data_IF_143122856911
#
_entry.id   IF_143122856911
#
_cell.length_a   1.000
_cell.length_b   1.000
_cell.length_c   1.000
_cell.angle_alpha   90.00
_cell.angle_beta   90.00
_cell.angle_gamma   90.00
#
_symmetry.space_group_name_H-M   'P 1'
#
loop_
_entity.id
_entity.type
_entity.pdbx_description
1 polymer ?
#
# COMPACT_ATOMS: atom_id res chain seq x y z
N UNK A 1 -3.84 -18.87 -5.94
CA UNK A 1 -3.44 -18.19 -4.66
C UNK A 1 -1.72 -17.51 -4.91
N UNK A 2 -1.99 -15.99 -4.18
CA UNK A 2 -0.71 -15.32 -4.25
C UNK A 2 0.00 -15.04 -2.85
N UNK A 3 1.21 -15.56 -3.07
CA UNK A 3 1.68 -15.95 -1.75
C UNK A 3 2.89 -14.80 -2.15
N UNK A 4 2.81 -13.76 -1.11
CA UNK A 4 3.42 -13.17 -0.50
C UNK A 4 4.23 -13.30 -0.01
N UNK A 5 5.94 -12.97 -0.14
CA UNK A 5 6.80 -12.87 0.46
C UNK A 5 7.31 -11.99 0.87
N UNK A 6 7.53 -11.62 2.15
CA UNK A 6 7.55 -10.66 2.85
C UNK A 6 8.78 -10.24 3.50
N UNK A 7 9.64 -9.29 2.86
CA UNK A 7 11.26 -8.93 2.85
C UNK A 7 11.50 -8.12 3.39
N UNK A 8 12.18 -8.47 4.57
CA UNK A 8 12.81 -7.41 5.57
C UNK A 8 11.80 -6.79 6.65
N UNK A 9 11.89 -6.25 7.57
CA UNK A 9 11.12 -5.78 8.89
C UNK A 9 10.27 -4.97 8.13
N UNK A 10 8.70 -4.98 8.65
CA UNK A 10 7.94 -3.95 8.35
C UNK A 10 8.13 -2.80 9.36
N UNK A 11 7.88 -1.42 9.03
CA UNK A 11 8.07 -0.74 9.79
C UNK A 11 6.52 -0.23 10.77
N UNK A 12 5.61 -1.06 10.45
CA UNK A 12 3.83 -0.89 10.99
C UNK A 12 3.63 -2.22 10.90
N UNK A 13 2.82 -2.68 11.34
CA UNK A 13 1.88 -3.34 11.61
C UNK A 13 1.18 -3.03 10.41
N UNK A 14 0.30 -4.15 9.25
CA UNK A 14 -0.37 -3.67 8.33
C UNK A 14 -1.77 -4.53 8.70
N UNK A 15 -1.87 -5.02 9.72
CA UNK A 15 -3.52 -6.04 9.60
C UNK A 15 -3.55 -6.68 9.01
N UNK A 16 -4.76 -6.90 8.50
CA UNK A 16 -5.77 -7.88 7.67
C UNK A 16 -5.44 -7.05 6.10
N UNK A 17 -5.20 -7.53 5.31
CA UNK A 17 -4.71 -7.77 3.83
C UNK A 17 -5.81 -7.43 3.06
N UNK A 18 -6.22 -6.70 2.50
CA UNK A 18 -7.18 -6.70 1.52
C UNK A 18 -6.97 -6.07 0.00
N UNK A 19 -7.45 -7.00 -0.67
CA UNK A 19 -7.20 -6.76 -2.24
C UNK A 19 -8.83 -6.31 -2.98
N UNK A 20 -9.62 -5.26 -3.58
CA UNK A 20 -10.32 -5.01 -4.41
C UNK A 20 -10.41 -6.08 -5.71
N UNK A 21 -11.81 -6.57 -6.13
CA UNK A 21 -12.06 -7.56 -7.22
C UNK A 21 -11.14 -6.57 -8.32
N UNK A 22 -11.24 -5.03 -8.76
CA UNK A 22 -10.82 -4.66 -9.57
C UNK A 22 -9.12 -4.27 -9.58
N UNK A 23 -8.45 -4.23 -8.40
CA UNK A 23 -6.95 -4.93 -8.55
C UNK A 23 -6.72 -6.20 -8.60
N UNK A 24 -7.62 -7.29 -8.36
CA UNK A 24 -7.26 -8.29 -8.59
C UNK A 24 -6.78 -8.86 -10.12
N UNK A 25 -8.15 -8.09 -11.00
CA UNK A 25 -8.13 -8.28 -12.17
C UNK A 25 -7.28 -7.44 -13.07
N UNK A 26 -6.75 -6.67 -12.79
CA UNK A 26 -6.08 -5.23 -13.37
C UNK A 26 -4.51 -5.08 -13.22
N UNK A 27 -4.47 -5.46 -12.20
CA UNK A 27 -2.66 -5.52 -11.62
C UNK A 27 -2.40 -7.16 -11.27
N UNK A 28 -1.53 -7.44 -11.80
CA UNK A 28 -0.44 -8.78 -11.31
C UNK A 28 -0.03 -8.98 -10.24
N UNK A 29 -0.05 -9.69 -9.45
CA UNK A 29 -0.09 -10.64 -8.60
C UNK A 29 1.56 -10.17 -8.26
N UNK A 30 2.83 -10.80 -9.00
CA UNK A 30 4.24 -9.76 -8.43
C UNK A 30 3.55 -8.50 -8.44
N UNK A 31 3.43 -7.57 -8.65
CA UNK A 31 3.52 -5.73 -8.81
C UNK A 31 2.46 -5.68 -7.78
N UNK A 32 1.14 -6.60 -7.24
CA UNK A 32 0.66 -6.03 -5.56
C UNK A 32 1.69 -6.32 -4.84
N UNK A 33 2.48 -7.68 -5.22
CA UNK A 33 3.15 -8.62 -3.75
C UNK A 33 4.29 -6.87 -3.67
N UNK A 34 5.24 -6.76 -4.72
CA UNK A 34 6.22 -5.64 -4.81
C UNK A 34 5.82 -4.51 -4.13
N UNK A 35 4.83 -3.88 -4.56
CA UNK A 35 3.89 -2.73 -3.98
C UNK A 35 3.97 -2.83 -2.56
N UNK A 36 3.05 -3.59 -2.24
CA UNK A 36 2.85 -4.29 -0.87
C UNK A 36 4.32 -4.37 -0.08
N UNK A 37 5.49 -4.82 -0.41
CA UNK A 37 6.40 -4.90 0.84
C UNK A 37 7.38 -3.61 0.82
N UNK A 38 6.89 -2.67 -0.50
CA UNK A 38 7.19 -1.35 -0.69
C UNK A 38 7.43 -0.03 0.66
N UNK A 39 4.94 -0.77 0.34
CA UNK A 39 4.31 0.15 1.51
C UNK A 39 4.74 -0.09 3.08
N UNK A 40 4.85 -1.67 3.50
CA UNK A 40 5.33 -1.74 4.86
C UNK A 40 6.39 -1.21 5.34
N UNK A 41 7.87 -0.91 4.23
CA UNK A 41 8.77 -0.45 4.43
C UNK A 41 8.73 0.55 4.66
N UNK A 42 7.92 1.53 4.04
CA UNK A 42 7.92 2.74 4.37
C UNK A 42 8.15 3.74 2.79
N UNK A 43 8.42 2.91 1.85
CA UNK A 43 8.54 3.54 0.54
C UNK A 43 6.71 3.69 -0.66
N UNK A 44 6.92 4.86 0.13
CA UNK A 44 5.26 5.40 0.03
C UNK A 44 5.10 5.56 -1.84
N UNK A 45 6.28 4.96 -2.45
CA UNK A 45 6.02 5.76 -4.01
C UNK A 45 5.43 6.90 -4.32
N UNK A 46 4.41 6.78 -5.21
CA UNK A 46 4.66 8.39 -6.34
C UNK A 46 3.93 9.49 -5.32
N UNK A 47 3.55 9.26 -4.20
CA UNK A 47 3.20 9.92 -3.54
C UNK A 47 3.63 11.39 -3.48
N UNK A 48 3.14 12.54 -3.93
CA UNK A 48 4.16 14.02 -3.39
C UNK A 48 4.80 13.77 -1.82
N UNK A 49 5.77 15.04 -1.90
CA UNK A 49 6.73 15.38 -0.55
C UNK A 49 5.72 15.62 0.54
N UNK A 50 4.64 16.43 0.06
CA UNK A 50 3.59 16.78 1.45
C UNK A 50 2.88 15.26 2.03
N UNK A 51 2.43 14.39 1.18
CA UNK A 51 2.19 13.50 1.58
C UNK A 51 2.98 12.89 2.00
N UNK A 52 4.08 12.41 1.79
CA UNK A 52 5.45 11.67 1.83
C UNK A 52 5.48 11.92 3.44
N UNK A 53 5.91 13.53 3.80
CA UNK A 53 5.81 13.94 5.51
C UNK A 53 4.69 13.67 6.19
N UNK A 54 3.70 13.26 5.84
CA UNK A 54 2.54 13.22 6.29
C UNK A 54 2.35 11.75 6.90
N UNK A 55 2.38 10.89 6.15
CA UNK A 55 2.73 9.91 6.35
C UNK A 55 3.95 9.13 7.19
N UNK A 56 5.53 9.77 7.52
CA UNK A 56 6.25 10.23 8.27
C UNK A 56 5.59 10.23 9.43
N UNK A 57 4.99 11.49 9.96
CA UNK A 57 4.50 11.50 10.95
C UNK A 57 3.34 10.78 11.50
N UNK A 58 2.63 9.85 10.58
CA UNK A 58 1.62 9.09 10.63
C UNK A 58 1.88 7.85 11.46
N UNK A 59 3.33 7.60 10.68
CA UNK A 59 4.06 6.32 11.80
C UNK A 59 4.31 6.70 13.40
N UNK A 60 4.55 7.63 13.68
CA UNK A 60 4.49 8.26 14.50
C UNK A 60 3.39 8.40 15.55
N UNK A 61 2.41 9.06 15.18
CA UNK A 61 0.81 9.49 15.74
C UNK A 61 0.02 8.75 15.30
N UNK A 62 -0.04 7.75 14.87
CA UNK A 62 -1.26 6.43 14.51
C UNK A 62 -1.71 7.17 13.63
N UNK A 63 -1.79 7.91 12.25
CA UNK A 63 -2.88 7.85 11.70
C UNK A 63 -2.92 7.45 10.48
N UNK A 64 -3.56 7.25 9.15
CA UNK A 64 -3.73 6.72 8.11
C UNK A 64 -2.94 6.45 7.56
N UNK A 65 -2.45 5.48 6.65
CA UNK A 65 -0.69 5.85 5.92
C UNK A 65 -1.27 5.46 4.10
N UNK A 66 -0.73 6.37 3.25
CA UNK A 66 -1.61 6.02 1.72
C UNK A 66 -0.07 6.52 0.96
N UNK A 67 0.16 5.09 0.25
CA UNK A 67 1.03 4.66 -0.97
C UNK A 67 0.27 5.05 -1.93
N UNK A 68 1.30 4.92 -3.35
CA UNK A 68 0.65 4.88 -4.33
C UNK A 68 1.08 4.49 -5.42
N UNK A 69 1.21 3.52 -5.98
CA UNK A 69 1.91 2.81 -7.31
C UNK A 69 1.90 2.64 -8.66
N UNK A 70 2.57 2.37 -9.38
CA UNK A 70 1.94 2.31 -10.84
C UNK A 70 2.28 0.92 -11.46
N UNK A 71 1.86 -0.16 -12.27
CA UNK A 71 2.37 -0.89 -12.59
C UNK A 71 3.18 -1.10 -13.96
N UNK A 72 3.46 -2.01 -14.67
CA UNK A 72 4.16 -1.96 -15.92
C UNK A 72 3.42 -1.20 -17.04
N UNK A 73 2.33 -1.18 -17.29
CA UNK A 73 1.09 -0.39 -17.94
C UNK A 73 1.06 0.95 -17.72
N UNK A 74 1.74 1.49 -16.44
CA UNK A 74 1.14 2.75 -16.32
C UNK A 74 -0.45 2.85 -15.17
N UNK A 75 -0.74 1.99 -15.00
CA UNK A 75 -2.16 1.54 -14.01
C UNK A 75 -1.60 1.94 -12.45
N UNK A 76 -2.43 3.03 -12.24
CA UNK A 76 -2.23 3.41 -10.52
C UNK A 76 -3.32 2.96 -9.54
N UNK A 77 -2.22 2.29 -8.71
CA UNK A 77 -3.33 1.76 -7.97
C UNK A 77 -2.56 2.28 -6.10
N UNK A 78 -3.69 2.40 -4.94
CA UNK A 78 -2.97 2.61 -4.10
C UNK A 78 -3.19 1.53 -2.77
N UNK A 79 -2.52 1.61 -2.18
CA UNK A 79 -2.39 0.87 -0.38
C UNK A 79 -2.84 1.83 0.47
N UNK A 80 -3.70 1.66 1.24
CA UNK A 80 -3.94 2.35 2.58
C UNK A 80 -4.14 1.52 4.12
N UNK A 81 -3.51 1.68 4.84
CA UNK A 81 -3.18 0.97 6.34
C UNK A 81 -3.64 2.07 7.00
N UNK A 82 -5.25 1.59 7.51
CA UNK A 82 -5.72 2.35 8.87
C UNK A 82 -4.74 2.68 9.58
N UNK A 83 -5.96 3.86 10.57
CA UNK A 83 -5.01 4.54 11.17
C UNK A 83 -4.57 3.54 12.85
N UNK A 84 -5.42 2.44 12.84
CA UNK A 84 -5.51 1.27 13.96
C UNK A 84 -4.91 0.22 13.64
N UNK A 85 -4.02 0.52 12.22
CA UNK A 85 -3.45 -0.33 11.71
C UNK A 85 -4.16 -2.02 11.98
N UNK A 86 -5.99 -1.75 12.09
CA UNK A 86 -6.57 -3.09 11.50
C UNK A 86 -6.73 -3.98 10.47
N UNK A 87 -6.04 -3.48 9.51
CA UNK A 87 -6.32 -3.32 7.70
C UNK A 87 -5.80 -2.63 7.19
N UNK A 88 -5.40 -3.21 6.32
CA UNK A 88 -4.45 -2.63 5.00
C UNK A 88 -5.51 -3.25 3.86
N UNK A 89 -5.48 -1.72 2.70
CA UNK A 89 -6.50 -1.94 1.65
C UNK A 89 -5.80 -1.62 0.21
N UNK A 90 -5.78 -2.59 -0.58
CA UNK A 90 -5.21 -2.16 -2.22
C UNK A 90 -6.43 -2.27 -2.61
N UNK A 91 -6.32 -1.05 -3.60
CA UNK A 91 -7.86 -0.55 -4.29
C UNK A 91 -7.20 0.70 -5.59
N UNK A 92 -8.19 0.67 -6.40
CA UNK A 92 -7.79 1.72 -7.44
C UNK A 92 -8.33 2.84 -7.26
N UNK A 93 -7.62 3.74 -7.77
CA UNK A 93 -7.74 4.87 -7.10
C UNK A 93 -9.68 6.03 -7.65
N UNK A 94 -10.09 5.05 -8.46
CA UNK A 94 -11.70 5.52 -8.63
C UNK A 94 -12.33 4.77 -7.73
N UNK A 95 -11.71 3.85 -6.80
CA UNK A 95 -13.00 2.88 -5.63
C UNK A 95 -12.85 3.60 -4.48
N UNK A 96 -12.00 4.55 -4.01
CA UNK A 96 -11.57 5.40 -2.83
C UNK A 96 -12.82 6.19 -2.68
#
# INVERSE_FOLDING_TARGET
MMFLHLIGPSRFETGLLVCTRSVIREISEVEVAVAFNRHRQGDWGLVCEEDRLENELSLEHHYRLMSVYENSEGKRFWIITEADRSVTTILLPEEY
#
